data_IF_721632162365
#
_entry.id   IF_721632162365
#
_cell.length_a   1.000
_cell.length_b   1.000
_cell.length_c   1.000
_cell.angle_alpha   90.00
_cell.angle_beta   90.00
_cell.angle_gamma   90.00
#
_symmetry.space_group_name_H-M   'P 1'
#
loop_
_entity.id
_entity.type
_entity.pdbx_description
1 polymer ?
#
# COMPACT_ATOMS: atom_id res chain seq x y z
N UNK A 1 -1.46 9.11 17.00
CA UNK A 1 -2.87 9.79 17.07
C UNK A 1 -3.61 9.14 16.69
N UNK A 2 -5.05 8.63 17.44
CA UNK A 2 -6.13 8.10 16.71
C UNK A 2 -7.39 8.75 17.31
N UNK A 3 -8.53 9.19 16.64
CA UNK A 3 -9.65 9.60 16.36
C UNK A 3 -9.47 11.40 16.52
N UNK A 4 -8.20 11.82 16.05
CA UNK A 4 -7.49 13.44 15.58
C UNK A 4 -7.94 14.11 14.35
N UNK A 5 -7.90 15.54 14.46
CA UNK A 5 -7.98 16.05 13.46
C UNK A 5 -7.34 16.91 13.70
N UNK A 6 -6.79 17.99 12.73
CA UNK A 6 -5.58 18.63 12.59
C UNK A 6 -4.29 18.04 12.96
N UNK A 7 -4.00 16.99 12.57
CA UNK A 7 -3.02 16.52 13.05
C UNK A 7 -1.29 17.12 11.83
N UNK A 8 -0.70 17.41 12.93
CA UNK A 8 0.92 17.09 12.23
C UNK A 8 1.84 16.58 12.91
N UNK A 9 2.52 15.58 12.44
CA UNK A 9 4.08 15.24 12.79
C UNK A 9 5.12 15.13 11.56
N UNK A 10 6.11 15.33 12.00
CA UNK A 10 7.41 15.79 11.58
C UNK A 10 8.52 15.80 12.54
N UNK A 11 9.59 15.59 12.05
CA UNK A 11 11.11 15.26 12.62
C UNK A 11 10.96 14.49 13.48
N UNK A 12 10.61 13.33 13.60
CA UNK A 12 10.41 12.03 14.18
C UNK A 12 11.32 11.20 13.57
N UNK A 13 11.74 10.49 15.00
CA UNK A 13 12.69 8.74 14.39
C UNK A 13 12.02 8.31 15.03
N UNK A 14 11.78 6.60 14.76
CA UNK A 14 10.95 5.86 15.27
C UNK A 14 11.62 4.60 14.85
N UNK A 15 11.89 3.38 15.81
CA UNK A 15 12.24 2.19 15.32
C UNK A 15 12.29 1.12 16.20
N UNK A 16 12.49 0.03 16.39
CA UNK A 16 12.22 -0.88 16.94
C UNK A 16 10.94 -1.18 17.42
N UNK A 17 9.37 -0.56 16.19
CA UNK A 17 8.43 -1.37 16.68
C UNK A 17 7.93 -2.16 15.98
N UNK A 18 7.31 -3.11 17.11
CA UNK A 18 6.24 -4.47 16.49
C UNK A 18 5.60 -3.83 15.84
N UNK A 19 4.76 -2.97 15.43
CA UNK A 19 3.56 -1.99 14.62
C UNK A 19 4.54 -0.85 13.98
N UNK A 20 3.60 0.19 14.19
CA UNK A 20 3.96 0.99 13.05
C UNK A 20 4.99 1.96 13.85
N UNK A 21 5.87 2.48 13.45
CA UNK A 21 6.79 3.38 14.44
C UNK A 21 5.82 5.01 13.90
N UNK A 22 5.04 5.13 13.27
CA UNK A 22 4.48 6.52 13.01
C UNK A 22 3.24 5.99 12.81
N UNK A 23 2.28 6.37 13.67
CA UNK A 23 0.52 5.93 12.84
C UNK A 23 -0.04 6.62 13.86
N UNK A 24 -1.40 6.69 12.37
CA UNK A 24 -1.98 7.89 12.48
C UNK A 24 -3.33 7.01 12.38
N UNK A 25 -4.55 6.46 13.14
CA UNK A 25 -5.67 6.03 12.96
C UNK A 25 -7.17 6.51 13.13
N UNK A 26 -7.67 6.28 12.27
CA UNK A 26 -9.35 6.84 12.41
C UNK A 26 -9.27 8.15 12.63
N UNK A 27 -8.22 9.39 11.51
CA UNK A 27 -7.89 10.53 11.86
C UNK A 27 -8.47 11.23 10.66
N UNK A 28 -8.89 12.73 10.66
CA UNK A 28 -8.76 13.51 9.41
C UNK A 28 -7.88 14.27 9.56
N UNK A 29 -7.55 15.15 8.39
CA UNK A 29 -6.59 16.49 8.14
C UNK A 29 -4.95 16.04 8.59
N UNK A 30 -4.61 15.01 8.48
CA UNK A 30 -3.22 14.18 8.88
C UNK A 30 -2.15 14.74 7.82
N UNK A 31 -1.17 14.83 8.67
CA UNK A 31 0.28 15.12 7.42
C UNK A 31 1.54 14.73 8.32
N UNK A 32 2.15 13.66 7.65
CA UNK A 32 3.26 13.14 8.19
C UNK A 32 4.56 13.38 7.17
N UNK A 33 5.40 14.14 7.55
CA UNK A 33 6.42 14.46 6.89
C UNK A 33 8.29 14.71 7.92
N UNK A 34 9.02 14.80 6.95
CA UNK A 34 10.62 14.69 7.68
C UNK A 34 10.77 13.79 8.13
N UNK A 35 10.17 12.53 8.16
CA UNK A 35 10.53 11.48 9.06
C UNK A 35 11.30 10.33 8.59
N UNK A 36 11.80 9.90 9.61
CA UNK A 36 13.08 8.76 9.51
C UNK A 36 12.55 7.37 10.70
N UNK A 37 12.14 6.44 9.67
CA UNK A 37 11.80 5.32 10.31
C UNK A 37 12.16 4.03 9.55
N UNK A 38 12.71 3.09 10.65
CA UNK A 38 13.49 2.24 10.24
C UNK A 38 13.92 0.90 11.68
N UNK A 39 13.92 -0.66 11.01
CA UNK A 39 13.90 -1.61 11.70
C UNK A 39 12.39 -1.88 12.72
N UNK A 40 11.60 -1.64 12.28
CA UNK A 40 9.75 -2.01 12.33
C UNK A 40 9.60 -2.74 11.57
N UNK A 41 8.15 -3.17 12.21
CA UNK A 41 7.40 -4.01 11.55
C UNK A 41 6.85 -2.84 10.33
N UNK A 42 6.32 -1.85 10.31
CA UNK A 42 5.38 -0.40 9.47
C UNK A 42 6.35 0.49 9.89
N UNK A 43 6.77 1.10 8.82
CA UNK A 43 7.24 2.52 9.00
C UNK A 43 6.20 3.63 9.23
N UNK A 44 5.90 3.24 8.35
CA UNK A 44 4.66 4.68 8.74
C UNK A 44 3.44 4.08 8.23
N UNK A 45 2.43 4.60 9.07
CA UNK A 45 0.98 3.61 8.72
C UNK A 45 -0.52 5.16 8.78
N UNK A 46 -1.58 5.42 8.00
CA UNK A 46 -2.30 5.49 7.99
C UNK A 46 -3.57 4.71 7.75
N UNK A 47 -4.37 4.20 9.13
CA UNK A 47 -5.62 3.57 9.17
C UNK A 47 -6.79 4.59 9.17
N UNK A 48 -7.61 4.31 8.29
CA UNK A 48 -9.25 4.82 7.77
C UNK A 48 -9.00 5.66 8.28
N UNK A 49 -8.44 6.61 7.84
CA UNK A 49 -7.62 8.40 7.64
C UNK A 49 -8.62 8.67 6.63
N UNK A 50 -8.77 10.46 6.96
CA UNK A 50 -9.75 10.99 5.66
C UNK A 50 -8.51 12.08 5.22
N UNK A 51 -8.25 12.35 4.23
CA UNK A 51 -6.84 13.46 3.93
C UNK A 51 -5.70 12.92 4.91
N UNK A 52 -5.35 12.54 4.32
CA UNK A 52 -3.66 12.36 4.55
C UNK A 52 -2.69 12.93 3.64
N UNK A 53 -1.49 13.77 4.28
CA UNK A 53 -0.16 13.93 3.48
C UNK A 53 0.81 13.06 4.06
N UNK A 54 1.79 11.83 3.29
CA UNK A 54 2.93 11.81 3.58
C UNK A 54 3.75 11.96 2.77
N UNK A 55 4.75 12.76 2.64
CA UNK A 55 5.85 13.46 1.85
C UNK A 55 6.83 13.13 2.90
N UNK A 56 8.44 13.54 1.78
CA UNK A 56 9.81 14.00 2.52
C UNK A 56 10.62 12.99 3.82
N UNK A 57 9.50 11.98 3.98
CA UNK A 57 9.71 10.97 4.62
C UNK A 57 11.22 9.84 4.04
N UNK A 58 11.66 9.18 5.13
CA UNK A 58 12.99 8.17 4.74
C UNK A 58 12.14 7.17 5.19
N UNK A 59 11.79 5.83 5.07
CA UNK A 59 11.61 4.51 5.54
C UNK A 59 12.21 3.96 5.40
N UNK A 60 13.18 3.00 5.99
CA UNK A 60 13.96 1.78 4.95
C UNK A 60 14.64 0.80 6.38
N UNK A 61 14.79 -0.51 5.65
CA UNK A 61 14.89 -1.51 6.75
C UNK A 61 13.81 -1.82 7.93
N UNK A 62 12.44 -1.57 7.27
CA UNK A 62 11.40 -2.40 8.08
C UNK A 62 10.64 -3.46 7.59
N UNK A 63 9.50 -3.71 7.36
CA UNK A 63 9.09 -5.06 7.19
C UNK A 63 8.38 -4.74 5.70
N UNK A 64 7.51 -3.42 5.83
CA UNK A 64 6.91 -2.84 5.31
C UNK A 64 7.39 -0.99 5.40
N UNK A 65 7.32 -0.55 4.23
CA UNK A 65 7.89 1.03 4.29
C UNK A 65 6.48 1.98 5.01
N UNK A 66 5.67 2.12 4.01
CA UNK A 66 4.97 2.75 4.01
C UNK A 66 3.13 1.89 3.86
N UNK A 67 2.19 2.18 5.01
CA UNK A 67 1.09 1.63 4.74
C UNK A 67 -0.37 2.66 4.73
N UNK A 68 -0.77 2.51 3.90
CA UNK A 68 -2.66 3.61 3.82
C UNK A 68 -3.42 1.79 3.23
N UNK A 69 -3.97 2.15 4.41
CA UNK A 69 -5.03 0.90 4.71
C UNK A 69 -6.52 1.75 5.03
N UNK A 70 -7.66 0.38 4.42
CA UNK A 70 -8.84 0.86 5.39
C UNK A 70 -9.22 -0.64 6.28
N UNK A 71 -8.83 -0.80 7.81
CA UNK A 71 -9.23 -2.10 8.23
C UNK A 71 -10.82 -2.26 8.85
N UNK A 72 -11.21 -3.43 8.58
CA UNK A 72 -12.45 -3.83 8.57
C UNK A 72 -12.86 -3.45 10.21
N UNK A 73 -13.79 -3.83 10.62
CA UNK A 73 -14.75 -3.84 12.20
C UNK A 73 -13.83 -2.31 13.00
N UNK A 74 -13.76 -1.66 12.46
CA UNK A 74 -13.06 0.32 13.36
C UNK A 74 -14.43 1.04 12.77
N UNK A 75 -14.36 1.85 13.88
CA UNK A 75 -15.67 3.09 13.98
C UNK A 75 -15.15 3.54 12.92
N UNK A 76 -14.28 4.18 12.03
CA UNK A 76 -14.28 4.78 10.86
C UNK A 76 -14.31 3.47 9.84
N UNK A 77 -14.90 3.95 8.90
CA UNK A 77 -15.64 2.83 7.80
C UNK A 77 -14.71 3.28 6.06
N UNK A 78 -14.00 4.42 6.21
CA UNK A 78 -13.35 4.92 4.98
C UNK A 78 -12.16 5.07 5.40
N UNK A 79 -11.48 5.32 4.41
CA UNK A 79 -9.92 5.49 3.79
C UNK A 79 -9.80 6.22 3.24
N UNK A 80 -9.48 7.86 2.66
CA UNK A 80 -10.01 8.59 1.62
C UNK A 80 -9.07 9.72 1.40
N UNK A 81 -8.94 10.28 0.43
CA UNK A 81 -8.13 10.97 -0.07
C UNK A 81 -6.96 11.20 0.26
N UNK A 82 -6.02 9.98 0.19
CA UNK A 82 -4.54 10.50 0.78
C UNK A 82 -3.46 10.86 -0.46
N UNK A 83 -2.79 11.74 -0.07
CA UNK A 83 -1.03 11.54 -0.42
C UNK A 83 0.11 11.21 -0.35
N UNK A 84 0.60 10.16 -1.19
CA UNK A 84 1.68 9.77 -0.76
C UNK A 84 2.69 10.20 -1.67
N UNK A 85 3.96 11.35 -1.22
CA UNK A 85 4.66 12.07 -2.64
C UNK A 85 5.87 12.09 -2.03
N UNK A 86 7.08 12.29 -2.91
CA UNK A 86 8.02 12.52 -1.92
C UNK A 86 9.10 11.37 -1.21
N UNK A 87 8.72 10.59 -0.93
CA UNK A 87 9.13 9.77 0.10
C UNK A 87 10.23 8.89 -0.40
N UNK A 88 10.99 8.75 0.22
CA UNK A 88 12.38 7.31 0.29
C UNK A 88 11.82 5.83 0.43
N UNK A 89 11.43 5.20 0.21
CA UNK A 89 11.03 3.82 0.71
C UNK A 89 12.19 2.68 0.17
N UNK A 90 13.26 2.17 1.11
CA UNK A 90 14.18 1.34 0.88
C UNK A 90 14.49 0.62 1.13
N UNK A 91 14.53 -1.28 1.07
CA UNK A 91 15.15 -2.06 1.70
C UNK A 91 14.54 -2.45 2.93
N UNK A 92 13.38 -2.22 2.62
CA UNK A 92 12.06 -2.69 3.53
C UNK A 92 12.00 -4.16 3.59
N UNK A 93 13.08 -5.13 4.13
CA UNK A 93 13.17 -6.83 3.86
C UNK A 93 13.35 -7.69 5.47
N UNK A 94 13.08 -6.63 6.49
CA UNK A 94 13.04 -7.26 7.45
C UNK A 94 12.17 -8.11 7.67
N UNK A 95 12.45 -9.35 8.92
CA UNK A 95 11.50 -9.88 9.01
C UNK A 95 10.02 -9.79 9.76
N UNK A 96 9.15 -10.07 9.70
CA UNK A 96 8.04 -9.68 10.43
C UNK A 96 7.81 -10.01 12.08
N UNK A 97 8.01 -8.97 13.37
CA UNK A 97 8.04 -9.62 14.67
C UNK A 97 6.70 -9.51 15.02
N UNK A 98 6.11 -8.47 14.82
CA UNK A 98 4.31 -8.21 14.59
C UNK A 98 4.16 -9.41 15.48
N UNK A 99 3.10 -8.83 16.69
CA UNK A 99 2.58 -10.03 17.72
C UNK A 99 1.57 -10.55 16.85
N UNK A 100 2.16 -12.14 17.38
CA UNK A 100 1.21 -13.22 16.59
C UNK A 100 -0.35 -13.22 16.95
N UNK A 101 -0.90 -13.13 16.08
CA UNK A 101 -2.81 -13.42 16.08
C UNK A 101 -2.86 -11.73 15.77
N UNK A 102 -2.23 -10.34 15.66
CA UNK A 102 -2.63 -9.14 15.20
C UNK A 102 -2.49 -9.17 13.28
N UNK A 103 -3.66 -8.70 13.24
CA UNK A 103 -3.76 -8.13 11.23
C UNK A 103 -2.07 -7.92 11.14
N UNK A 104 -1.27 -7.43 11.99
CA UNK A 104 0.00 -6.97 11.44
C UNK A 104 1.34 -7.80 11.32
N UNK A 105 1.07 -8.84 11.58
CA UNK A 105 1.80 -10.15 11.97
C UNK A 105 1.51 -11.06 11.04
N UNK A 106 0.62 -10.41 9.77
CA UNK A 106 0.43 -11.46 8.54
C UNK A 106 1.02 -10.59 7.60
N UNK A 107 1.52 -9.03 7.14
CA UNK A 107 2.36 -8.85 6.42
C UNK A 107 3.35 -9.55 5.89
N UNK A 108 3.59 -9.52 4.87
CA UNK A 108 4.47 -10.06 4.05
C UNK A 108 5.74 -8.83 4.12
N UNK A 109 7.19 -9.42 4.27
CA UNK A 109 8.16 -8.50 4.21
C UNK A 109 8.44 -8.43 2.84
N UNK A 110 8.81 -7.32 2.46
CA UNK A 110 9.55 -7.04 1.33
C UNK A 110 8.82 -5.92 0.54
N UNK A 111 8.08 -5.12 0.89
CA UNK A 111 7.41 -4.28 0.27
C UNK A 111 7.41 -2.57 0.67
N UNK A 112 7.70 -1.83 -0.63
CA UNK A 112 8.33 -0.47 -0.02
C UNK A 112 7.04 0.33 0.10
N UNK A 113 5.55 0.63 -0.02
CA UNK A 113 4.49 0.73 -0.06
C UNK A 113 3.22 0.08 -0.18
N UNK A 114 2.52 -0.13 0.45
CA UNK A 114 1.04 -0.68 0.74
C UNK A 114 -0.19 0.15 0.64
N UNK A 115 -1.31 -0.71 -0.16
CA UNK A 115 -2.55 0.09 0.03
C UNK A 115 -3.42 -0.83 0.07
N UNK A 116 -3.71 -1.21 1.39
CA UNK A 116 -4.80 -1.96 1.09
C UNK A 116 -6.70 -1.46 1.55
N UNK A 117 -7.37 -1.71 0.86
CA UNK A 117 -8.82 -1.37 0.30
C UNK A 117 -8.86 0.36 0.64
N UNK A 118 -7.88 1.16 0.85
CA UNK A 118 -7.93 2.65 0.73
C UNK A 118 -8.68 3.07 -0.65
N UNK A 119 -9.11 4.19 -0.68
CA UNK A 119 -9.49 4.66 -1.72
C UNK A 119 -8.67 6.23 -2.23
N UNK A 120 -9.10 6.53 -3.64
CA UNK A 120 -8.05 7.82 -3.57
C UNK A 120 -7.24 8.52 -3.31
N UNK A 121 -6.45 7.41 -3.09
CA UNK A 121 -4.76 7.85 -2.80
C UNK A 121 -4.05 7.90 -3.61
N UNK A 122 -3.20 8.97 -4.39
CA UNK A 122 -2.54 9.67 -4.77
C UNK A 122 -1.35 9.34 -4.80
N UNK A 123 0.09 8.34 -5.31
CA UNK A 123 1.27 8.29 -5.20
C UNK A 123 2.05 8.75 -5.87
N UNK A 124 3.09 9.51 -5.73
CA UNK A 124 3.91 10.12 -6.64
C UNK A 124 5.10 10.55 -6.38
N UNK A 125 5.85 10.73 -7.21
CA UNK A 125 7.38 11.03 -6.90
C UNK A 125 8.27 10.96 -5.78
N UNK A 126 7.75 9.44 -5.24
CA UNK A 126 8.54 8.50 -4.74
C UNK A 126 9.89 8.05 -5.15
N UNK A 127 10.46 7.34 -4.21
CA UNK A 127 11.43 6.61 -4.57
C UNK A 127 11.48 5.28 -3.56
N UNK A 128 10.91 3.75 -4.65
CA UNK A 128 11.01 2.50 -4.36
C UNK A 128 12.03 1.96 -4.65
N UNK A 129 12.60 1.51 -3.78
CA UNK A 129 14.58 0.91 -3.65
C UNK A 129 14.53 -0.71 -2.88
N UNK A 130 15.06 -1.31 -4.17
CA UNK A 130 15.86 -2.59 -3.01
C UNK A 130 14.58 -3.20 -2.21
N UNK A 131 13.47 -3.45 -2.51
CA UNK A 131 12.77 -3.75 -1.25
C UNK A 131 12.34 -5.74 -2.20
N UNK A 132 12.60 -6.32 -1.47
CA UNK A 132 12.77 -7.60 -2.52
C UNK A 132 11.08 -8.24 -3.00
N UNK A 133 10.08 -7.88 -1.82
CA UNK A 133 8.50 -8.14 -2.71
C UNK A 133 8.18 -7.48 -3.76
N UNK A 134 7.55 -6.11 -3.28
CA UNK A 134 7.59 -5.25 -4.40
C UNK A 134 7.65 -3.38 -4.00
N UNK A 135 8.05 -2.62 -4.81
CA UNK A 135 8.06 -1.19 -4.95
C UNK A 135 7.02 -0.81 -4.06
N UNK A 136 5.56 -0.76 -4.82
CA UNK A 136 3.90 -0.38 -4.67
C UNK A 136 3.22 -1.62 -4.47
N UNK A 137 2.66 -1.96 -3.77
CA UNK A 137 1.69 -3.01 -3.94
C UNK A 137 -0.21 -2.53 -3.28
N UNK A 138 -1.03 -3.43 -4.17
CA UNK A 138 -2.23 -2.49 -4.12
C UNK A 138 -3.18 -4.09 -3.43
N UNK A 139 -4.05 -4.27 -2.63
CA UNK A 139 -4.75 -5.31 -2.63
C UNK A 139 -6.09 -5.21 -1.76
N UNK A 140 -6.85 -6.11 -1.90
CA UNK A 140 -8.31 -5.66 -1.51
C UNK A 140 -8.06 -6.51 -0.07
N UNK A 141 -9.04 -6.26 0.73
CA UNK A 141 -8.63 -7.14 2.25
C UNK A 141 -9.27 -8.49 1.94
N UNK A 142 -9.84 -9.39 1.31
CA UNK A 142 -9.91 -10.41 1.20
C UNK A 142 -8.52 -11.52 1.06
N UNK A 143 -7.29 -10.76 0.94
CA UNK A 143 -6.39 -11.29 0.97
C UNK A 143 -5.68 -11.45 2.55
N UNK A 144 -5.91 -10.73 3.26
CA UNK A 144 -6.10 -11.11 4.55
C UNK A 144 -7.27 -11.21 5.81
N UNK A 145 -8.60 -11.17 5.32
CA UNK A 145 -9.80 -10.92 6.20
C UNK A 145 -11.04 -11.95 5.53
N UNK A 146 -12.20 -12.44 6.28
CA UNK A 146 -12.72 -13.47 5.62
C UNK A 146 -13.73 -12.43 5.48
N UNK A 147 -14.98 -12.88 4.48
CA UNK A 147 -16.21 -12.30 4.52
C UNK A 147 -17.28 -12.10 5.63
N UNK A 148 -17.33 -12.61 6.85
CA UNK A 148 -17.85 -12.50 7.70
C UNK A 148 -16.93 -11.43 8.93
N UNK A 149 -15.67 -10.84 8.45
CA UNK A 149 -15.24 -10.00 8.76
C UNK A 149 -14.93 -8.30 8.53
N UNK A 150 -15.36 -8.76 7.02
CA UNK A 150 -15.17 -7.41 6.24
C UNK A 150 -16.64 -6.68 6.01
N UNK A 151 -16.66 -5.64 6.80
CA UNK A 151 -17.99 -4.43 6.96
C UNK A 151 -17.68 -3.42 6.31
N UNK A 152 -17.10 -3.43 5.43
CA UNK A 152 -16.55 -1.99 4.89
C UNK A 152 -16.33 -2.11 3.33
N UNK A 153 -16.06 -1.23 2.28
CA UNK A 153 -15.94 -1.54 1.01
C UNK A 153 -14.43 -2.40 1.12
N UNK A 154 -14.11 -3.67 0.25
CA UNK A 154 -13.20 -4.33 0.35
C UNK A 154 -11.99 -3.95 -0.72
N UNK A 155 -12.03 -3.47 -2.02
CA UNK A 155 -12.13 -2.84 -2.72
C UNK A 155 -10.57 -1.66 -2.74
N UNK A 156 -9.13 -1.62 -3.12
CA UNK A 156 -9.42 -0.19 -3.65
C UNK A 156 -9.95 0.49 -4.30
N UNK A 157 -10.26 1.47 -4.33
CA UNK A 157 -11.10 2.20 -5.97
C UNK A 157 -9.95 3.98 -5.81
N UNK A 158 -10.54 4.07 -7.11
CA UNK A 158 -9.96 5.59 -7.67
C UNK A 158 -8.40 5.65 -7.19
N UNK A 159 -7.19 5.05 -7.63
CA UNK A 159 -5.89 5.58 -7.13
C UNK A 159 -5.18 5.74 -8.19
N UNK A 160 -4.69 6.80 -7.64
CA UNK A 160 -3.52 7.08 -8.59
C UNK A 160 -2.33 7.13 -8.61
N UNK A 161 -1.42 6.19 -9.29
CA UNK A 161 -0.01 5.99 -9.49
C UNK A 161 0.89 6.67 -10.28
N UNK A 162 1.79 7.70 -10.19
CA UNK A 162 2.01 7.82 -11.09
C UNK A 162 3.92 8.84 -10.98
N UNK A 163 4.54 9.34 -11.77
CA UNK A 163 5.92 9.28 -11.67
C UNK A 163 6.76 9.03 -10.22
N UNK A 164 6.71 8.07 -10.39
CA UNK A 164 7.52 7.41 -9.00
C UNK A 164 8.88 6.61 -9.76
N UNK A 165 9.71 6.66 -8.72
CA UNK A 165 10.80 5.78 -9.28
C UNK A 165 11.21 4.46 -8.76
N UNK A 166 11.50 2.92 -9.44
CA UNK A 166 11.76 1.85 -9.01
C UNK A 166 12.90 1.12 -9.62
N UNK A 167 13.59 1.19 -8.48
CA UNK A 167 14.99 0.84 -8.57
C UNK A 167 14.85 -0.69 -7.85
N UNK A 168 15.45 -1.82 -8.84
CA UNK A 168 15.76 -2.92 -7.61
C UNK A 168 14.48 -3.38 -6.90
N UNK A 169 13.68 -3.59 -7.47
CA UNK A 169 12.29 -4.16 -6.55
C UNK A 169 11.88 -5.42 -7.23
N UNK A 170 11.07 -6.19 -6.56
CA UNK A 170 10.73 -7.62 -6.30
C UNK A 170 11.55 -8.84 -6.58
N UNK A 171 13.22 -8.33 -6.66
CA UNK A 171 13.79 -9.54 -6.75
C UNK A 171 14.29 -10.99 -6.28
N UNK A 172 13.18 -10.99 -4.82
CA UNK A 172 13.78 -11.81 -3.96
C UNK A 172 11.66 -12.02 -3.11
N UNK A 173 10.65 -11.68 -3.71
CA UNK A 173 9.57 -11.71 -3.26
C UNK A 173 9.36 -13.08 -1.80
N UNK A 174 8.57 -12.02 -0.89
CA UNK A 174 8.23 -13.01 0.40
C UNK A 174 7.44 -14.61 -0.34
N UNK A 175 7.51 -15.43 0.57
CA UNK A 175 7.23 -16.80 0.16
C UNK A 175 5.20 -16.56 0.01
N UNK A 176 5.32 -16.29 0.48
CA UNK A 176 3.12 -16.00 0.66
C UNK A 176 3.17 -15.63 -0.90
N UNK A 177 3.88 -14.12 -1.16
CA UNK A 177 3.62 -13.57 -2.69
C UNK A 177 4.08 -14.42 -4.14
N UNK A 178 5.20 -15.12 -3.96
CA UNK A 178 5.99 -15.82 -4.47
C UNK A 178 5.03 -17.01 -4.66
N UNK A 179 3.93 -17.39 -4.12
CA UNK A 179 2.89 -19.02 -4.34
C UNK A 179 1.88 -18.46 -4.87
N UNK A 180 1.22 -17.03 -4.99
CA UNK A 180 0.58 -16.40 -5.08
C UNK A 180 0.54 -15.90 -6.72
N UNK A 181 1.42 -15.31 -6.97
CA UNK A 181 2.30 -14.83 -8.31
C UNK A 181 3.32 -14.98 -8.74
N UNK A 182 4.00 -16.10 -8.32
CA UNK A 182 5.38 -16.48 -8.84
C UNK A 182 6.33 -15.87 -8.87
N UNK A 183 6.16 -14.60 -8.55
CA UNK A 183 7.70 -13.59 -8.98
C UNK A 183 7.23 -12.30 -7.63
N UNK A 184 8.33 -11.49 -7.44
CA UNK A 184 7.93 -10.26 -6.52
C UNK A 184 7.68 -8.82 -8.50
N UNK A 185 7.38 -8.00 -7.94
CA UNK A 185 7.17 -7.16 -9.31
C UNK A 185 7.58 -5.59 -8.33
N UNK A 186 7.94 -4.59 -9.36
CA UNK A 186 8.07 -3.21 -9.08
C UNK A 186 6.88 -2.92 -8.79
N UNK A 187 4.95 -3.13 -9.09
CA UNK A 187 4.50 -3.10 -8.67
C UNK A 187 3.03 -4.00 -9.15
N UNK A 188 2.83 -4.38 -7.82
CA UNK A 188 1.48 -5.36 -7.97
C UNK A 188 0.11 -5.04 -7.18
N UNK A 189 -0.89 -5.34 -8.26
CA UNK A 189 -2.18 -4.73 -7.91
C UNK A 189 -3.03 -6.11 -8.09
N UNK A 190 -4.04 -6.06 -7.53
CA UNK A 190 -4.77 -7.43 -8.00
C UNK A 190 -5.83 -7.49 -8.42
N UNK A 191 -5.58 -6.51 -8.96
CA UNK A 191 -7.22 -6.19 -10.39
C UNK A 191 -8.50 -5.95 -9.48
N UNK A 192 -8.75 -5.68 -8.70
CA UNK A 192 -9.45 -5.92 -7.89
C UNK A 192 -10.02 -4.11 -7.89
N UNK A 193 -11.65 -3.73 -7.62
CA UNK A 193 -11.66 -2.18 -7.54
C UNK A 193 -12.11 -1.28 -8.99
N UNK A 194 -12.11 -0.31 -9.00
CA UNK A 194 -12.88 0.43 -9.95
C UNK A 194 -11.72 1.56 -10.27
N UNK A 195 -11.32 2.09 -11.30
CA UNK A 195 -10.49 3.45 -11.29
C UNK A 195 -9.33 3.66 -10.73
N UNK A 196 -9.09 2.75 -11.11
CA UNK A 196 -7.30 2.45 -10.51
C UNK A 196 -6.71 3.25 -11.56
N UNK A 197 -5.58 4.07 -11.51
CA UNK A 197 -4.70 4.06 -12.52
C UNK A 197 -3.24 4.53 -12.39
N UNK A 198 -2.16 3.68 -13.15
CA UNK A 198 -0.82 3.81 -12.79
C UNK A 198 -0.44 4.14 -14.06
N UNK A 199 0.72 5.52 -14.40
CA UNK A 199 1.10 6.15 -14.98
C UNK A 199 2.81 6.15 -14.71
N UNK A 200 3.35 4.59 -14.84
CA UNK A 200 4.90 4.31 -14.29
C UNK A 200 5.86 4.01 -15.39
N UNK A 201 6.17 5.19 -15.86
CA UNK A 201 7.12 4.69 -16.91
C UNK A 201 8.56 4.19 -16.72
N UNK A 202 8.52 4.35 -15.41
CA UNK A 202 9.55 3.62 -14.81
C UNK A 202 9.48 2.42 -14.06
N UNK A 203 8.29 1.64 -13.83
CA UNK A 203 8.74 0.41 -13.58
C UNK A 203 8.60 -0.64 -14.77
N UNK A 204 9.45 -1.49 -14.01
CA UNK A 204 9.90 -2.48 -15.10
C UNK A 204 9.39 -3.49 -15.41
N UNK A 205 8.40 -4.17 -14.22
CA UNK A 205 7.69 -5.28 -13.86
C UNK A 205 6.52 -4.98 -12.95
N UNK A 206 6.07 -5.15 -13.39
CA UNK A 206 4.32 -5.64 -12.98
C UNK A 206 3.18 -6.75 -12.77
N UNK A 207 2.70 -6.67 -12.09
CA UNK A 207 1.95 -7.89 -12.15
C UNK A 207 0.54 -7.10 -11.88
N UNK A 208 -0.86 -7.06 -12.76
CA UNK A 208 -0.73 -7.77 -13.98
C UNK A 208 0.23 -6.85 -15.00
N UNK A 209 0.90 -7.63 -16.15
CA UNK A 209 1.58 -7.52 -16.81
C UNK A 209 1.22 -6.06 -17.55
N UNK A 210 0.19 -6.04 -17.78
CA UNK A 210 -0.42 -4.52 -18.36
C UNK A 210 -1.26 -3.81 -17.25
N UNK A 211 -0.93 -2.68 -16.89
CA UNK A 211 -1.38 -2.00 -15.59
C UNK A 211 -2.77 -0.75 -16.44
N UNK A 212 -3.67 -0.16 -16.05
CA UNK A 212 -4.87 0.87 -16.46
C UNK A 212 -4.01 2.10 -16.63
N UNK A 213 -4.12 2.76 -17.63
CA UNK A 213 -3.21 4.38 -17.31
C UNK A 213 -4.13 5.50 -17.38
N UNK A 214 -4.07 6.59 -16.85
CA UNK A 214 -4.84 7.65 -17.62
C UNK A 214 -4.81 7.85 -18.33
N UNK A 215 -4.46 7.53 -19.49
CA UNK A 215 -4.68 7.63 -21.20
C UNK A 215 -6.06 6.60 -21.91
N UNK A 216 -6.22 5.40 -20.62
CA UNK A 216 -7.21 4.15 -21.04
C UNK A 216 -8.86 5.47 -20.94
N UNK A 217 -9.62 5.13 -21.84
CA UNK A 217 -11.15 5.62 -22.31
C UNK A 217 -12.15 5.17 -20.74
N UNK A 218 -13.00 5.43 -20.13
CA UNK A 218 -13.64 5.03 -18.93
C UNK A 218 -14.18 3.80 -19.78
N UNK A 219 -14.88 3.68 -20.54
CA UNK A 219 -16.09 2.53 -21.05
C UNK A 219 -14.41 1.48 -21.40
N UNK A 220 -13.55 1.81 -22.02
CA UNK A 220 -13.17 0.52 -22.48
C UNK A 220 -11.74 -0.19 -21.36
N UNK A 221 -11.86 0.48 -20.55
CA UNK A 221 -11.13 0.50 -19.07
C UNK A 221 -11.83 -0.46 -18.33
N UNK A 222 -13.19 -0.15 -17.95
CA UNK A 222 -14.67 -0.93 -17.24
C UNK A 222 -14.47 -2.09 -17.89
N UNK A 223 -14.98 -1.99 -18.68
CA UNK A 223 -15.00 -3.31 -19.89
C UNK A 223 -13.66 -4.77 -19.54
N UNK A 224 -12.60 -3.96 -20.14
CA UNK A 224 -11.05 -4.49 -19.75
C UNK A 224 -10.66 -5.21 -18.60
N UNK A 225 -11.38 -4.85 -17.68
CA UNK A 225 -11.15 -5.06 -15.71
C UNK A 225 -12.32 -6.11 -15.47
N UNK A 226 -13.61 -5.36 -15.94
CA UNK A 226 -14.25 -6.59 -15.46
C UNK A 226 -14.43 -7.61 -16.34
N UNK A 227 -13.96 -8.23 -17.89
CA UNK A 227 -13.56 -9.34 -18.25
C UNK A 227 -12.58 -10.03 -17.47
N UNK A 228 -11.52 -9.35 -17.49
CA UNK A 228 -10.53 -10.04 -16.95
C UNK A 228 -11.03 -10.86 -15.68
N UNK A 229 -11.84 -9.56 -14.60
CA UNK A 229 -11.99 -10.19 -13.20
C UNK A 229 -12.38 -11.04 -13.36
N UNK A 230 -13.71 -11.03 -14.35
CA UNK A 230 -14.88 -12.61 -14.70
C UNK A 230 -13.60 -13.99 -14.93
N UNK A 231 -12.88 -13.60 -15.96
CA UNK A 231 -11.76 -14.65 -16.28
C UNK A 231 -10.81 -15.28 -14.71
N UNK A 232 -10.43 -14.70 -14.13
CA UNK A 232 -9.68 -14.41 -13.38
C UNK A 232 -10.65 -15.47 -11.88
N UNK A 233 -11.59 -14.95 -12.20
CA UNK A 233 -12.88 -15.59 -10.77
C UNK A 233 -13.25 -17.09 -11.78
N UNK A 234 -13.10 -17.23 -12.81
CA UNK A 234 -13.22 -18.70 -13.11
C UNK A 234 -12.37 -19.65 -13.05
N UNK A 235 -10.98 -18.96 -12.78
CA UNK A 235 -10.06 -20.29 -13.28
C UNK A 235 -9.59 -20.49 -11.48
N UNK A 236 -10.08 -19.38 -9.90
CA UNK A 236 -10.10 -19.51 -9.26
C UNK A 236 -11.18 -20.44 -8.69
#
# INVERSE_FOLDING_TARGET
>A
PVRCTDVLIERIEGTLMNDAAIYAGKSKDVVIRDTLTYGNVIGIELENTVNGEVYDNYAHDNTIGIFIDLLPQLPSKVSLYTKVYNNISENNNGENFGKPGTAVSLIPPGTGMLILAADHVEVYGNTFRGNKTAGLAMFNLAIGFSEEEIDVGPNPEHNYAHDNIYENNGYDADKFVKDMLGSGFDIIWDTTGVDNRFDEPNAKTSFPPALPSSGWPDPLYNLYWRLLNFIVGLIS
#
